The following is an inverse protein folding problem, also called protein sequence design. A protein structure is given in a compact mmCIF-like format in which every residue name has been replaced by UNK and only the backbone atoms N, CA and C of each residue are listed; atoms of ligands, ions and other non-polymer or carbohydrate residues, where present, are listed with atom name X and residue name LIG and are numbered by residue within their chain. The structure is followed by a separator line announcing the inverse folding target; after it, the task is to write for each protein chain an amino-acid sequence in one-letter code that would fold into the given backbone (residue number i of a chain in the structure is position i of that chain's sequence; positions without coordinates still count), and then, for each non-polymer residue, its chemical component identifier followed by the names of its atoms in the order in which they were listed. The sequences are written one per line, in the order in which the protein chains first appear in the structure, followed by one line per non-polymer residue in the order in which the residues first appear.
data_IF_339238500241
#
_entry.id   IF_339238500241
#
_cell.length_a   1.000
_cell.length_b   1.000
_cell.length_c   1.000
_cell.angle_alpha   90.00
_cell.angle_beta   90.00
_cell.angle_gamma   90.00
#
_symmetry.space_group_name_H-M   'P 1'
#
loop_
_entity.id
_entity.type
_entity.pdbx_description
1 polymer ?
#
# COMPACT_ATOMS: atom_id res chain seq x y z
N UNK A 1 1.38 1.60 -5.17
CA UNK A 1 1.67 0.86 -3.90
C UNK A 1 2.32 -0.33 -4.56
N UNK A 2 2.94 -0.76 -4.77
CA UNK A 2 3.91 -2.34 -5.86
C UNK A 2 4.66 -3.04 -4.39
N UNK A 3 4.22 -4.41 -4.08
CA UNK A 3 4.88 -5.35 -3.45
C UNK A 3 6.67 -5.28 -4.02
N UNK A 4 7.34 -6.15 -3.16
CA UNK A 4 8.45 -6.81 -3.85
C UNK A 4 8.41 -8.08 -5.57
N UNK A 5 6.80 -8.27 -4.86
CA UNK A 5 6.79 -9.37 -6.64
C UNK A 5 6.76 -8.35 -7.55
N UNK A 6 6.41 -6.92 -7.59
CA UNK A 6 6.28 -6.12 -8.84
C UNK A 6 4.83 -5.85 -8.40
N UNK A 7 3.68 -6.48 -8.17
CA UNK A 7 2.41 -6.37 -8.42
C UNK A 7 1.69 -5.54 -7.91
N UNK A 8 0.51 -4.42 -8.43
CA UNK A 8 0.20 -3.48 -8.39
C UNK A 8 -0.77 -3.73 -7.23
N UNK A 9 -0.54 -3.25 -6.20
CA UNK A 9 -2.12 -3.16 -4.81
C UNK A 9 -2.87 -2.43 -5.64
N UNK A 10 -2.47 -1.04 -5.55
CA UNK A 10 -3.60 0.05 -5.67
C UNK A 10 -2.89 0.85 -5.58
N UNK A 11 -3.78 2.32 -5.30
CA UNK A 11 -3.38 3.60 -4.82
C UNK A 11 -3.79 3.77 -3.37
N UNK A 12 -3.00 4.47 -2.33
CA UNK A 12 -3.21 5.27 -1.36
C UNK A 12 -4.08 6.09 -1.37
N UNK A 13 -5.32 5.86 -0.86
CA UNK A 13 -6.40 6.91 -0.83
C UNK A 13 -6.53 7.41 0.58
N UNK A 14 -6.42 7.25 1.47
CA UNK A 14 -5.91 7.94 2.85
C UNK A 14 -5.45 7.75 3.89
N UNK A 15 -5.36 8.14 4.96
CA UNK A 15 -4.11 7.69 6.18
C UNK A 15 -5.65 7.20 6.91
N UNK A 16 -5.43 6.25 8.30
CA UNK A 16 -6.65 6.60 9.58
C UNK A 16 -5.68 6.19 10.74
N UNK A 17 -5.55 7.33 11.03
CA UNK A 17 -5.31 7.42 12.89
C UNK A 17 -5.72 6.71 13.76
N UNK A 18 -5.17 5.46 14.13
CA UNK A 18 -5.78 4.25 15.01
C UNK A 18 -5.26 4.35 15.91
N UNK A 19 -4.23 5.57 16.23
CA UNK A 19 -4.02 6.12 17.70
C UNK A 19 -2.56 5.46 18.20
N UNK A 20 -2.20 4.14 17.27
CA UNK A 20 -1.41 3.21 18.04
C UNK A 20 -0.31 3.33 16.58
N UNK A 21 -0.70 2.94 15.40
CA UNK A 21 0.25 3.23 14.10
C UNK A 21 -0.81 3.70 12.96
N UNK A 22 -0.29 4.71 12.39
CA UNK A 22 -1.52 4.80 10.90
C UNK A 22 -1.40 3.93 10.61
N UNK A 23 -3.06 3.63 9.52
CA UNK A 23 -2.85 2.66 8.70
C UNK A 23 -3.18 3.30 7.55
N UNK A 24 -2.87 3.17 5.67
CA UNK A 24 -2.79 3.56 4.75
C UNK A 24 -3.90 2.76 3.67
N UNK A 25 -4.86 3.85 3.49
CA UNK A 25 -5.82 2.69 3.11
C UNK A 25 -5.83 2.56 1.73
N UNK A 26 -5.15 1.75 1.15
CA UNK A 26 -5.41 1.43 -0.41
C UNK A 26 -6.04 1.10 -1.55
N UNK A 27 -6.66 1.33 -1.90
CA UNK A 27 -7.89 1.20 -3.12
C UNK A 27 -7.40 0.96 -4.30
N UNK A 28 -8.19 -0.62 -4.63
CA UNK A 28 -7.83 -0.96 -6.26
C UNK A 28 -8.42 -0.07 -7.30
N UNK A 29 -7.78 0.12 -8.29
CA UNK A 29 -8.07 1.04 -9.35
C UNK A 29 -7.65 0.31 -10.96
N UNK A 30 -8.06 0.54 -11.91
CA UNK A 30 -7.88 -0.05 -13.64
C UNK A 30 -6.81 -0.38 -13.50
N UNK A 31 -5.85 -1.93 -13.10
CA UNK A 31 -4.71 -1.86 -13.66
C UNK A 31 -3.70 -2.54 -12.04
N UNK A 32 -4.58 -3.10 -10.90
CA UNK A 32 -4.37 -3.21 -9.79
C UNK A 32 -4.32 -4.76 -9.76
N UNK A 33 -4.01 -5.44 -9.18
CA UNK A 33 -3.93 -6.87 -8.81
C UNK A 33 -5.47 -7.56 -9.21
N UNK A 34 -6.14 -6.86 -7.93
CA UNK A 34 -7.58 -7.43 -8.03
C UNK A 34 -8.48 -5.84 -7.57
N UNK A 35 -9.74 -6.00 -6.81
CA UNK A 35 -10.29 -4.86 -6.52
C UNK A 35 -10.69 -5.04 -4.77
N UNK A 36 -9.90 -6.00 -4.17
CA UNK A 36 -9.50 -5.30 -3.03
C UNK A 36 -9.07 -4.00 -2.35
N UNK A 37 -9.86 -4.02 -1.54
CA UNK A 37 -8.93 -2.49 -0.52
C UNK A 37 -8.37 -3.47 0.66
N UNK A 38 -7.10 -2.67 0.63
CA UNK A 38 -5.99 -3.51 1.62
C UNK A 38 -5.85 -2.17 2.48
N UNK A 39 -5.76 -2.73 3.35
CA UNK A 39 -5.25 -1.80 5.01
C UNK A 39 -3.86 -2.17 5.37
N UNK A 40 -3.15 -0.93 4.64
CA UNK A 40 -1.54 -1.36 5.48
C UNK A 40 -1.62 -0.73 6.00
N UNK A 41 -0.45 -0.69 7.43
CA UNK A 41 -0.02 -0.20 9.02
C UNK A 41 1.51 0.11 7.86
N UNK A 42 1.30 1.80 8.08
CA UNK A 42 1.99 2.33 7.84
C UNK A 42 3.65 2.49 8.76
N UNK A 43 4.39 1.52 8.90
CA UNK A 43 5.49 1.04 9.59
C UNK A 43 6.61 0.79 8.65
N UNK A 44 7.42 0.87 9.52
CA UNK A 44 9.32 0.71 8.69
C UNK A 44 9.35 -0.51 7.70
N UNK A 45 8.33 -1.53 9.11
CA UNK A 45 8.77 -3.16 7.84
C UNK A 45 7.73 -3.47 7.00
N UNK A 46 6.78 -2.73 6.51
CA UNK A 46 5.68 -2.75 5.74
C UNK A 46 6.02 -1.77 4.74
N UNK A 47 5.99 -0.47 5.07
CA UNK A 47 7.02 0.20 4.01
C UNK A 47 8.19 0.61 3.74
N UNK A 48 8.75 -0.37 3.02
CA UNK A 48 10.30 -0.15 2.51
C UNK A 48 11.12 0.58 1.80
N UNK A 49 10.05 1.23 0.55
CA UNK A 49 10.50 2.85 -0.09
C UNK A 49 9.59 3.93 -0.30
N UNK A 50 9.37 4.64 -0.22
CA UNK A 50 8.29 5.91 -1.05
C UNK A 50 9.23 6.78 -1.91
N UNK A 51 8.81 6.90 -2.86
CA UNK A 51 9.02 7.86 -4.03
C UNK A 51 8.37 8.58 -4.70
N UNK A 52 8.10 9.70 -4.26
CA UNK A 52 7.29 11.22 -4.26
C UNK A 52 7.46 11.52 -5.23
N UNK A 53 8.46 11.78 -5.96
CA UNK A 53 9.02 11.94 -7.54
C UNK A 53 8.14 11.07 -8.53
N UNK A 54 8.42 9.85 -8.39
CA UNK A 54 7.84 8.80 -9.48
C UNK A 54 6.07 8.49 -8.90
N UNK A 55 5.36 9.15 -7.47
CA UNK A 55 4.41 8.57 -7.00
C UNK A 55 4.14 7.06 -7.07
N UNK A 56 5.02 6.68 -6.67
CA UNK A 56 5.05 5.10 -6.20
C UNK A 56 5.39 4.74 -4.69
N UNK A 57 5.39 3.58 -4.31
CA UNK A 57 5.65 3.49 -2.89
C UNK A 57 5.66 1.27 -2.77
N UNK A 58 6.73 1.30 -2.86
CA UNK A 58 7.18 -0.04 -2.55
C UNK A 58 6.83 -0.75 -0.98
N UNK A 59 6.33 -1.90 -0.81
CA UNK A 59 5.65 -2.37 0.27
C UNK A 59 5.99 -3.60 0.36
N UNK A 60 6.24 -4.39 1.96
CA UNK A 60 6.09 -5.78 2.24
C UNK A 60 4.72 -6.50 2.89
N UNK A 61 3.79 -6.15 1.47
CA UNK A 61 2.68 -7.01 1.74
C UNK A 61 2.11 -7.91 0.34
N UNK A 62 1.99 -9.54 1.56
CA UNK A 62 1.03 -10.36 0.73
C UNK A 62 -0.13 -9.95 -0.14
N UNK A 63 -0.66 -10.05 -1.28
CA UNK A 63 -1.39 -9.60 -2.13
C UNK A 63 -3.05 -10.77 -1.66
N UNK A 64 -2.45 -11.98 -1.15
CA UNK A 64 -3.64 -12.72 -0.55
C UNK A 64 -4.47 -12.62 0.52
N UNK A 65 -3.66 -10.84 1.66
CA UNK A 65 -4.34 -10.76 2.89
C UNK A 65 -4.77 -9.77 2.39
#
# INVERSE_FOLDING_TARGET
VINQLGQTLGKVDHLLETGANDVLVVKPFEGSLDDRERLLPYTDPCVLKVDLEAGEMQVEWDADF
#
